data_IF_223646345622
#
_entry.id   IF_223646345622
#
_cell.length_a   1.000
_cell.length_b   1.000
_cell.length_c   1.000
_cell.angle_alpha   90.00
_cell.angle_beta   90.00
_cell.angle_gamma   90.00
#
_symmetry.space_group_name_H-M   'P 1'
#
loop_
_entity.id
_entity.type
_entity.pdbx_description
1 polymer ?
#
# COMPACT_ATOMS: atom_id res chain seq x y z
N UNK A 1 -5.97 -8.01 65.54
CA UNK A 1 -5.07 -8.90 64.80
C UNK A 1 -5.32 -9.57 63.40
N UNK A 2 -5.75 -8.70 62.46
CA UNK A 2 -5.94 -9.16 60.96
C UNK A 2 -6.62 -8.29 60.13
N UNK A 3 -5.22 -8.47 59.06
CA UNK A 3 -5.50 -7.71 58.04
C UNK A 3 -6.37 -6.47 57.34
N UNK A 4 -5.70 -5.57 57.23
CA UNK A 4 -5.62 -4.33 56.47
C UNK A 4 -4.67 -4.53 55.16
N UNK A 5 -5.54 -5.18 54.17
CA UNK A 5 -5.46 -5.54 53.00
C UNK A 5 -5.45 -4.12 52.50
N UNK A 6 -4.23 -3.02 51.93
CA UNK A 6 -3.65 -2.00 51.48
C UNK A 6 -4.22 -2.21 50.16
N UNK A 7 -5.61 -1.98 50.03
CA UNK A 7 -6.21 -2.02 48.42
C UNK A 7 -4.60 -0.93 47.62
N UNK A 8 -2.98 -1.34 47.56
CA UNK A 8 -2.55 -0.08 46.82
C UNK A 8 -2.94 -0.34 45.49
N UNK A 9 -3.30 0.42 45.34
CA UNK A 9 -3.63 0.68 43.72
C UNK A 9 -2.50 0.60 42.78
N UNK A 10 -2.81 -0.44 41.53
CA UNK A 10 -1.00 -0.54 41.25
C UNK A 10 -1.15 1.16 40.38
N UNK A 11 -0.27 1.69 40.79
CA UNK A 11 -0.19 3.15 39.82
C UNK A 11 0.17 2.84 38.61
N UNK A 12 -0.92 2.45 37.38
CA UNK A 12 -0.46 2.27 36.23
C UNK A 12 0.53 2.72 36.01
N UNK A 13 1.70 2.73 35.76
CA UNK A 13 2.53 3.27 35.21
C UNK A 13 2.73 4.16 34.00
N UNK A 14 2.75 5.07 33.86
CA UNK A 14 2.14 5.78 32.51
C UNK A 14 2.82 5.34 31.09
N UNK A 15 1.84 4.73 30.50
CA UNK A 15 2.25 4.40 29.28
C UNK A 15 3.18 4.95 28.70
N UNK A 16 4.18 4.43 28.12
CA UNK A 16 5.53 4.97 27.01
C UNK A 16 4.33 5.68 25.89
N UNK A 17 5.17 7.19 25.56
CA UNK A 17 4.47 7.69 25.08
C UNK A 17 4.85 7.04 22.86
N UNK A 18 3.79 6.66 22.07
CA UNK A 18 3.69 6.05 21.30
C UNK A 18 3.26 6.76 19.71
N UNK A 19 4.44 7.54 19.34
CA UNK A 19 4.58 8.45 18.27
C UNK A 19 3.88 7.94 16.99
N UNK A 20 3.06 7.74 16.54
CA UNK A 20 2.69 6.50 15.20
C UNK A 20 2.73 7.65 13.94
N UNK A 21 3.91 7.16 13.51
CA UNK A 21 4.32 7.94 12.07
C UNK A 21 3.21 7.72 11.00
N UNK A 22 2.62 8.40 10.49
CA UNK A 22 1.62 8.12 9.38
C UNK A 22 2.06 8.20 7.87
N UNK A 23 1.31 7.13 7.65
CA UNK A 23 1.84 6.12 6.69
C UNK A 23 2.48 7.16 5.00
N UNK A 24 3.24 7.18 5.02
CA UNK A 24 3.55 8.14 3.57
C UNK A 24 2.66 8.26 2.39
N UNK A 25 2.05 9.46 2.23
CA UNK A 25 1.26 9.96 1.57
C UNK A 25 1.42 9.24 -0.07
N UNK A 26 0.88 8.34 -0.43
CA UNK A 26 0.73 7.69 -2.09
C UNK A 26 1.49 5.95 -1.41
N UNK A 27 1.51 5.83 -1.11
CA UNK A 27 2.13 4.01 -0.07
C UNK A 27 1.03 3.61 -0.85
N UNK A 28 -0.51 3.56 -0.09
CA UNK A 28 -1.90 2.96 -0.57
C UNK A 28 -1.98 3.06 -1.82
N UNK A 29 -1.86 3.83 -2.98
CA UNK A 29 -2.48 4.07 -3.98
C UNK A 29 -1.13 2.75 -4.79
N UNK A 30 0.58 2.98 -4.69
CA UNK A 30 0.99 1.96 -5.18
C UNK A 30 1.23 0.52 -4.81
N UNK A 31 0.80 0.52 -2.84
CA UNK A 31 0.27 -0.55 -2.92
C UNK A 31 -1.35 -1.66 -3.44
N UNK A 32 -2.23 -1.11 -3.79
CA UNK A 32 -3.76 -1.10 -3.85
C UNK A 32 -3.31 -0.96 -5.69
N UNK A 33 -2.53 0.02 -6.02
CA UNK A 33 -2.61 -0.19 -7.76
C UNK A 33 -1.95 -1.49 -8.26
N UNK A 34 -0.96 -1.70 -7.39
CA UNK A 34 0.26 -2.93 -7.88
C UNK A 34 -0.53 -4.03 -7.69
N UNK A 35 -1.10 -4.56 -6.84
CA UNK A 35 -2.11 -5.36 -6.37
C UNK A 35 -2.82 -5.76 -7.45
N UNK A 36 -4.08 -5.11 -7.91
CA UNK A 36 -4.51 -5.00 -9.15
C UNK A 36 -3.82 -5.24 -9.93
N UNK A 37 -3.10 -4.31 -10.44
CA UNK A 37 -1.99 -4.69 -11.70
C UNK A 37 -2.34 -6.50 -12.10
N UNK A 38 -1.77 -6.79 -10.76
CA UNK A 38 -1.44 -8.47 -10.74
C UNK A 38 -2.55 -9.45 -10.60
N UNK A 39 -3.32 -8.70 -10.00
CA UNK A 39 -4.91 -9.80 -9.72
C UNK A 39 -5.16 -10.09 -10.23
N UNK A 40 -5.58 -8.48 -10.98
CA UNK A 40 -6.99 -8.01 -11.80
C UNK A 40 -7.05 -9.26 -13.09
N UNK A 41 -5.38 -9.02 -14.29
CA UNK A 41 -5.42 -10.29 -15.36
C UNK A 41 -5.59 -11.85 -14.85
N UNK A 42 -4.73 -12.02 -13.90
CA UNK A 42 -4.47 -13.56 -13.11
C UNK A 42 -6.52 -13.83 -12.84
N UNK A 43 -7.10 -12.91 -12.34
CA UNK A 43 -8.73 -13.33 -12.37
C UNK A 43 -9.62 -13.52 -13.27
N UNK A 44 -9.49 -12.37 -14.49
CA UNK A 44 -10.18 -12.35 -15.26
C UNK A 44 -9.60 -13.84 -16.19
N UNK A 45 -7.94 -14.57 -15.91
CA UNK A 45 -8.24 -15.48 -16.23
C UNK A 45 -8.74 -16.34 -16.34
N UNK A 46 -8.72 -16.87 -14.79
CA UNK A 46 -9.21 -18.50 -13.70
C UNK A 46 -10.76 -17.94 -13.96
N UNK A 47 -11.49 -16.96 -14.00
CA UNK A 47 -12.93 -16.53 -14.40
C UNK A 47 -13.18 -17.37 -15.92
N UNK A 48 -12.19 -16.49 -16.27
CA UNK A 48 -12.77 -17.12 -18.23
C UNK A 48 -12.50 -18.55 -18.30
N UNK A 49 -11.24 -19.05 -17.34
CA UNK A 49 -11.70 -20.57 -17.63
C UNK A 49 -12.57 -21.77 -16.79
N UNK A 50 -13.15 -20.96 -16.08
CA UNK A 50 -14.22 -21.53 -15.01
C UNK A 50 -15.75 -21.15 -15.69
N UNK A 51 -15.90 -20.49 -16.77
CA UNK A 51 -16.77 -20.21 -17.84
C UNK A 51 -16.80 -21.42 -18.66
N UNK A 52 -15.46 -21.79 -18.71
CA UNK A 52 -15.35 -22.86 -19.84
C UNK A 52 -15.24 -22.46 -20.98
N UNK A 53 -14.49 -23.11 -21.85
CA UNK A 53 -14.65 -23.56 -23.33
C UNK A 53 -15.74 -24.33 -23.88
N UNK A 54 -16.98 -23.57 -23.37
CA UNK A 54 -18.38 -24.18 -23.94
C UNK A 54 -18.88 -23.54 -25.22
N UNK A 55 -19.09 -24.12 -26.10
CA UNK A 55 -20.08 -23.65 -27.16
C UNK A 55 -18.89 -22.62 -28.10
N UNK A 56 -18.49 -23.18 -29.19
CA UNK A 56 -17.65 -23.16 -30.68
C UNK A 56 -18.66 -22.47 -31.13
N UNK A 57 -19.01 -21.11 -31.32
CA UNK A 57 -20.55 -20.93 -32.08
C UNK A 57 -20.59 -19.37 -32.05
N UNK A 58 -19.81 -18.48 -33.04
CA UNK A 58 -20.14 -17.38 -32.96
C UNK A 58 -19.31 -16.10 -32.30
N UNK A 59 -18.96 -16.36 -31.16
CA UNK A 59 -19.22 -15.56 -30.00
C UNK A 59 -17.67 -15.87 -29.79
N UNK A 60 -17.02 -14.41 -29.23
CA UNK A 60 -15.82 -14.63 -28.78
C UNK A 60 -15.31 -15.39 -27.58
N UNK A 61 -14.47 -16.42 -27.33
CA UNK A 61 -13.96 -16.59 -26.38
C UNK A 61 -13.77 -16.16 -25.18
N UNK A 62 -14.77 -16.76 -24.24
CA UNK A 62 -15.09 -16.41 -22.70
C UNK A 62 -13.35 -15.80 -21.77
N UNK A 63 -12.78 -16.77 -22.43
CA UNK A 63 -11.09 -17.13 -21.58
C UNK A 63 -10.85 -15.42 -22.51
N UNK A 64 -10.57 -15.14 -23.32
CA UNK A 64 -10.62 -14.06 -24.03
C UNK A 64 -10.83 -12.79 -23.72
N UNK A 65 -12.20 -12.80 -23.33
CA UNK A 65 -13.04 -11.44 -23.34
C UNK A 65 -12.54 -11.45 -21.74
N UNK A 66 -12.51 -12.29 -21.04
CA UNK A 66 -12.31 -12.29 -19.16
C UNK A 66 -10.75 -11.89 -19.10
N UNK A 67 -10.11 -12.50 -19.59
CA UNK A 67 -8.41 -11.69 -19.80
C UNK A 67 -8.50 -10.66 -20.38
N UNK A 68 -8.77 -10.33 -21.17
CA UNK A 68 -8.60 -8.49 -21.78
C UNK A 68 -9.20 -7.66 -20.77
N UNK A 69 -10.71 -8.08 -20.24
CA UNK A 69 -11.28 -7.02 -19.24
C UNK A 69 -10.43 -6.81 -17.79
N UNK A 70 -9.73 -8.09 -17.64
CA UNK A 70 -8.78 -8.09 -16.66
C UNK A 70 -7.51 -7.30 -16.90
N UNK A 71 -6.95 -7.54 -18.03
CA UNK A 71 -5.51 -6.76 -18.63
C UNK A 71 -6.06 -5.02 -18.72
N UNK A 72 -7.30 -4.73 -19.11
CA UNK A 72 -7.69 -3.27 -19.10
C UNK A 72 -7.69 -2.94 -17.49
N UNK A 73 -8.53 -3.28 -16.68
CA UNK A 73 -8.29 -3.12 -14.99
C UNK A 73 -7.04 -3.06 -14.72
N UNK A 74 -6.25 -4.03 -15.12
CA UNK A 74 -4.88 -4.19 -14.38
C UNK A 74 -3.86 -3.35 -15.02
N UNK A 75 -3.95 -2.89 -16.05
CA UNK A 75 -3.57 -1.11 -16.92
C UNK A 75 -4.05 -0.15 -16.19
N UNK A 76 -5.34 0.34 -15.21
CA UNK A 76 -5.69 1.12 -14.46
C UNK A 76 -4.84 0.90 -13.20
N UNK A 77 -4.91 -0.13 -12.84
CA UNK A 77 -3.72 -0.20 -11.18
C UNK A 77 -2.41 0.05 -11.87
N UNK A 78 -2.08 -0.29 -12.94
CA UNK A 78 -0.54 0.27 -12.86
C UNK A 78 -0.34 1.36 -13.13
N UNK A 79 -1.40 2.34 -13.53
CA UNK A 79 -1.34 4.09 -13.78
C UNK A 79 -1.54 4.61 -12.39
N UNK A 80 -2.46 3.61 -11.25
CA UNK A 80 -2.68 4.15 -10.03
C UNK A 80 -1.41 3.72 -9.37
N UNK A 81 -0.80 2.97 -9.77
CA UNK A 81 0.48 2.23 -9.04
C UNK A 81 1.41 3.49 -9.04
N UNK A 82 1.49 3.62 -9.99
CA UNK A 82 2.61 4.93 -10.87
C UNK A 82 2.35 6.46 -10.05
N UNK A 83 0.99 6.51 -9.78
CA UNK A 83 0.79 8.07 -9.87
C UNK A 83 1.09 8.02 -8.33
N UNK A 84 0.66 6.84 -7.38
CA UNK A 84 1.27 7.08 -5.99
C UNK A 84 2.64 6.47 -5.79
N UNK A 85 3.50 5.71 -6.23
CA UNK A 85 4.65 5.64 -6.46
C UNK A 85 5.55 6.86 -6.68
N UNK A 86 4.86 7.74 -7.83
CA UNK A 86 5.78 9.03 -8.34
C UNK A 86 5.61 10.10 -7.36
N UNK A 87 4.42 9.87 -6.65
CA UNK A 87 3.93 11.32 -5.21
C UNK A 87 4.95 10.47 -4.11
N UNK A 88 5.13 8.98 -3.49
CA UNK A 88 6.22 8.45 -2.80
C UNK A 88 7.58 9.36 -3.10
N UNK A 89 8.27 8.86 -4.37
CA UNK A 89 9.49 9.15 -4.79
C UNK A 89 9.69 10.62 -4.86
N UNK A 90 8.92 11.70 -5.04
CA UNK A 90 9.27 13.19 -4.66
C UNK A 90 9.16 13.14 -3.27
N UNK A 91 8.42 12.85 -2.14
CA UNK A 91 8.27 13.24 -1.15
C UNK A 91 9.71 13.14 -0.50
N UNK A 92 10.25 11.92 -0.67
CA UNK A 92 11.90 11.40 -0.05
C UNK A 92 12.93 11.91 -0.33
N UNK A 93 12.71 12.77 -2.00
CA UNK A 93 13.86 12.99 -2.45
C UNK A 93 13.50 14.79 -2.00
N UNK A 94 12.73 15.65 -1.72
CA UNK A 94 12.78 17.14 -1.00
C UNK A 94 13.29 16.48 0.54
N UNK A 95 13.01 15.71 1.44
CA UNK A 95 13.43 15.53 2.69
C UNK A 95 15.24 15.00 3.04
N UNK A 96 15.49 14.28 1.79
CA UNK A 96 16.69 14.27 1.92
C UNK A 96 17.65 15.41 0.84
N UNK A 97 16.93 16.44 0.24
CA UNK A 97 18.01 17.89 0.03
C UNK A 97 17.70 18.76 1.26
N UNK A 98 16.99 19.03 2.29
CA UNK A 98 16.59 19.49 3.40
C UNK A 98 17.48 18.62 4.43
N UNK A 99 17.75 18.02 4.85
CA UNK A 99 18.74 17.23 5.46
C UNK A 99 20.17 17.19 5.08
N UNK A 100 20.38 17.41 3.88
CA UNK A 100 22.12 17.49 3.08
C UNK A 100 22.14 19.13 3.72
N UNK A 101 21.22 20.00 3.49
CA UNK A 101 21.28 21.59 3.66
C UNK A 101 21.49 21.89 4.94
N UNK A 102 20.88 21.44 6.13
CA UNK A 102 21.37 21.12 7.72
C UNK A 102 22.20 20.72 8.24
N UNK A 103 22.62 19.49 7.49
CA UNK A 103 24.08 18.97 7.60
C UNK A 103 24.91 19.87 7.25
N UNK A 104 25.16 20.89 5.93
CA UNK A 104 26.25 21.84 5.89
C UNK A 104 26.21 23.12 6.66
N UNK A 105 24.99 23.47 7.15
CA UNK A 105 24.81 24.43 7.97
C UNK A 105 25.72 24.16 9.23
N UNK A 106 25.27 23.36 9.64
CA UNK A 106 26.05 22.98 11.41
C UNK A 106 27.52 22.58 11.32
N UNK A 107 27.41 22.21 10.21
CA UNK A 107 29.40 21.86 9.89
C UNK A 107 30.44 23.04 9.79
N UNK A 108 29.99 24.43 9.87
CA UNK A 108 30.83 25.73 10.08
C UNK A 108 31.00 26.38 11.55
N UNK A 109 31.88 25.94 12.42
CA UNK A 109 31.84 26.86 13.41
C UNK A 109 32.48 28.36 13.21
N UNK A 110 31.88 29.25 13.55
CA UNK A 110 32.59 30.53 13.40
C UNK A 110 34.10 30.49 14.27
#
# INVERSE_FOLDING_TARGET
MSDNVTDRGDEVAPGRPVVLEATPPGLWRALLGGAVAVLAPLFGFLVGGMLGAGTTGDSMDPMFLALFTGIVIGGLGVLVALSGGARLWRHFHRNAAADAETTRRNVTPR
#
